data_IF_198715327078
#
_entry.id   IF_198715327078
#
_cell.length_a   1.000
_cell.length_b   1.000
_cell.length_c   1.000
_cell.angle_alpha   90.00
_cell.angle_beta   90.00
_cell.angle_gamma   90.00
#
_symmetry.space_group_name_H-M   'P 1'
#
loop_
_entity.id
_entity.type
_entity.pdbx_description
1 polymer ?
#
# COMPACT_ATOMS: atom_id res chain seq x y z
N UNK A 1 -4.23 -11.17 -12.27
CA UNK A 1 -3.19 -12.40 -11.99
C UNK A 1 -1.65 -11.28 -11.91
N UNK A 2 -1.24 -11.57 -10.65
CA UNK A 2 -0.05 -11.00 -10.22
C UNK A 2 1.25 -12.10 -10.52
N UNK A 3 2.31 -12.49 -11.26
CA UNK A 3 3.06 -12.75 -11.06
C UNK A 3 4.48 -12.78 -11.11
N UNK A 4 5.39 -13.41 -10.14
CA UNK A 4 6.57 -12.09 -9.57
C UNK A 4 7.66 -13.10 -9.18
N UNK A 5 8.77 -12.97 -9.39
CA UNK A 5 9.65 -13.45 -8.97
C UNK A 5 10.94 -13.17 -8.37
N UNK A 6 10.93 -13.90 -7.60
CA UNK A 6 11.94 -13.57 -6.19
C UNK A 6 13.22 -14.40 -6.06
N UNK A 7 14.50 -13.42 -6.43
CA UNK A 7 15.49 -14.64 -6.32
C UNK A 7 15.99 -14.85 -5.45
N UNK A 8 16.60 -15.83 -4.96
CA UNK A 8 17.04 -16.26 -3.60
C UNK A 8 18.22 -17.31 -3.42
N UNK A 9 19.11 -17.20 -2.66
CA UNK A 9 20.10 -18.74 -2.65
C UNK A 9 19.76 -19.51 -2.70
N UNK A 10 20.86 -20.04 -4.57
CA UNK A 10 20.48 -21.13 -4.88
C UNK A 10 19.01 -21.76 -5.61
N UNK A 11 18.59 -20.64 -6.56
CA UNK A 11 17.51 -20.67 -7.32
C UNK A 11 16.41 -19.16 -7.17
N UNK A 12 15.45 -19.54 -8.05
CA UNK A 12 14.40 -18.33 -7.97
C UNK A 12 12.97 -19.02 -7.27
N UNK A 13 12.25 -18.32 -6.59
CA UNK A 13 10.89 -18.85 -6.42
C UNK A 13 10.33 -17.95 -7.36
N UNK A 14 9.37 -19.05 -7.71
CA UNK A 14 8.33 -17.74 -8.68
C UNK A 14 7.04 -17.96 -8.03
N UNK A 15 6.01 -16.73 -7.66
CA UNK A 15 4.99 -16.84 -7.23
C UNK A 15 3.87 -16.51 -8.11
N UNK A 16 2.68 -17.06 -8.03
CA UNK A 16 1.57 -17.14 -8.82
C UNK A 16 0.64 -16.05 -8.00
N UNK A 17 0.04 -15.30 -7.74
CA UNK A 17 -0.92 -14.86 -6.44
C UNK A 17 -2.12 -14.17 -7.42
N UNK A 18 -3.34 -15.05 -7.28
CA UNK A 18 -4.73 -14.67 -7.93
C UNK A 18 -5.56 -14.47 -6.33
N UNK A 19 -6.45 -13.74 -7.32
CA UNK A 19 -7.37 -13.44 -6.26
C UNK A 19 -7.25 -12.33 -5.27
N UNK A 20 -6.42 -11.40 -5.40
CA UNK A 20 -5.80 -10.68 -4.23
C UNK A 20 -7.09 -9.51 -4.09
N UNK A 21 -6.86 -9.53 -2.54
CA UNK A 21 -8.36 -8.43 -1.87
C UNK A 21 -7.82 -7.82 -1.22
N UNK A 22 -7.78 -6.29 -1.33
CA UNK A 22 -7.17 -5.22 -0.21
C UNK A 22 -8.30 -4.68 0.61
N UNK A 23 -7.82 -4.28 1.87
CA UNK A 23 -9.07 -3.94 2.75
C UNK A 23 -8.39 -4.13 4.12
N UNK A 24 -9.53 -3.61 5.14
CA UNK A 24 -10.26 -3.04 4.86
C UNK A 24 -9.98 -1.68 5.00
N UNK A 25 -10.74 -0.72 3.81
CA UNK A 25 -10.70 0.50 3.54
C UNK A 25 -11.45 1.59 4.20
N UNK A 26 -12.13 0.97 5.04
CA UNK A 26 -12.76 1.88 5.84
C UNK A 26 -12.11 2.24 7.33
N UNK A 27 -10.83 1.91 7.45
CA UNK A 27 -9.93 2.22 8.38
C UNK A 27 -9.20 3.45 8.21
N UNK A 28 -9.61 4.22 7.38
CA UNK A 28 -8.46 5.06 7.01
C UNK A 28 -8.47 6.30 8.09
N UNK A 29 -7.85 7.20 8.95
CA UNK A 29 -7.89 8.33 9.74
C UNK A 29 -6.42 9.20 9.31
N UNK A 30 -6.84 10.16 10.01
CA UNK A 30 -6.03 11.18 10.13
C UNK A 30 -4.94 10.91 11.33
N UNK A 31 -3.41 10.95 10.89
CA UNK A 31 -2.28 11.30 12.17
C UNK A 31 -1.54 12.66 12.20
N UNK A 32 -2.21 12.89 13.33
CA UNK A 32 -1.52 13.94 14.07
C UNK A 32 -2.73 15.49 13.79
N UNK A 33 -2.04 17.07 13.74
CA UNK A 33 -2.59 17.63 13.56
C UNK A 33 -2.03 18.10 12.28
N UNK A 34 -3.40 18.50 11.38
CA UNK A 34 -3.45 19.40 10.05
C UNK A 34 -2.55 20.58 10.16
N UNK A 35 -1.62 21.35 9.58
CA UNK A 35 -1.73 22.62 9.64
C UNK A 35 -2.23 23.33 8.65
N UNK A 36 -2.44 24.22 8.92
CA UNK A 36 -3.64 24.85 8.16
C UNK A 36 -2.55 26.34 8.10
N UNK A 37 -2.60 27.08 6.92
CA UNK A 37 -2.05 28.10 6.51
C UNK A 37 -2.53 29.11 5.41
N UNK A 38 -3.10 30.58 5.31
CA UNK A 38 -3.38 31.18 4.49
C UNK A 38 -3.21 32.36 3.98
N UNK A 39 -2.78 32.97 2.99
CA UNK A 39 -2.17 33.71 2.20
C UNK A 39 -3.08 34.96 1.31
N UNK A 40 -2.99 36.13 0.86
CA UNK A 40 -3.16 36.83 -0.06
C UNK A 40 -3.81 36.37 -1.57
N UNK A 41 -2.86 35.26 -1.62
CA UNK A 41 -3.55 34.21 -2.96
C UNK A 41 -3.92 32.93 -2.46
N UNK A 42 -4.11 32.22 -1.54
CA UNK A 42 -4.48 31.10 -1.31
C UNK A 42 -4.96 31.03 0.29
N UNK A 43 -6.89 30.97 0.21
CA UNK A 43 -7.70 30.71 1.05
C UNK A 43 -7.10 29.76 2.42
N UNK A 44 -6.79 28.65 2.03
CA UNK A 44 -6.92 27.44 2.57
C UNK A 44 -5.34 26.68 1.98
N UNK A 45 -4.10 26.48 2.94
CA UNK A 45 -3.28 25.04 2.54
C UNK A 45 -3.52 24.10 3.99
N UNK A 46 -3.86 23.00 2.93
CA UNK A 46 -3.57 22.13 4.62
C UNK A 46 -2.84 20.99 4.11
N UNK A 47 -1.69 20.70 5.21
CA UNK A 47 -0.61 19.41 5.35
C UNK A 47 -1.14 18.63 5.69
N UNK A 48 -1.40 17.35 6.14
CA UNK A 48 -1.30 16.62 6.76
C UNK A 48 -1.10 15.33 6.40
N UNK A 49 -1.09 13.91 7.33
CA UNK A 49 -0.93 12.18 6.96
C UNK A 49 -2.15 11.72 7.17
N UNK A 50 -2.27 11.20 6.29
CA UNK A 50 -3.24 9.94 6.36
C UNK A 50 -2.91 8.54 6.49
N UNK A 51 -3.15 7.70 7.43
CA UNK A 51 -2.94 6.20 7.48
C UNK A 51 -3.82 5.26 7.49
N UNK A 52 -4.34 4.61 7.65
CA UNK A 52 -4.79 2.91 7.91
C UNK A 52 -4.89 2.32 8.93
N UNK A 53 -5.71 2.16 9.93
CA UNK A 53 -5.43 1.44 11.16
C UNK A 53 -5.07 0.01 11.12
N UNK A 54 -5.82 -0.48 9.74
CA UNK A 54 -5.32 -1.87 9.14
C UNK A 54 -5.66 -2.40 7.66
N UNK A 55 -4.46 -2.12 7.26
CA UNK A 55 -5.32 -2.37 5.68
C UNK A 55 -4.26 -3.42 5.05
N UNK A 56 -4.93 -4.69 4.66
CA UNK A 56 -4.26 -5.73 4.64
C UNK A 56 -3.97 -6.11 3.19
N UNK A 57 -3.74 -6.77 2.51
CA UNK A 57 -3.77 -7.37 0.98
C UNK A 57 -3.43 -8.82 1.25
N UNK A 58 -4.68 -9.49 0.96
CA UNK A 58 -4.95 -10.64 1.04
C UNK A 58 -4.88 -11.68 -0.40
N UNK A 59 -4.53 -12.57 -0.47
CA UNK A 59 -4.35 -13.91 -1.83
C UNK A 59 -4.91 -15.26 -0.99
N UNK A 60 -5.83 -15.76 -1.36
CA UNK A 60 -6.69 -16.58 -0.88
C UNK A 60 -6.02 -17.94 -1.51
N UNK A 61 -5.45 -16.86 -2.96
CA UNK A 61 -4.47 -18.91 -3.12
C UNK A 61 -3.39 -17.98 -4.06
N UNK A 62 -2.27 -18.74 -3.59
CA UNK A 62 -1.13 -18.35 -3.87
C UNK A 62 -0.12 -19.31 -4.33
N UNK A 63 0.81 -19.43 -5.44
CA UNK A 63 1.34 -20.92 -5.59
C UNK A 63 2.67 -20.72 -5.64
N UNK A 64 3.90 -20.93 -5.49
CA UNK A 64 4.89 -20.73 -4.64
C UNK A 64 5.92 -22.13 -6.00
N UNK A 65 6.67 -21.86 -7.07
CA UNK A 65 7.20 -22.89 -7.22
C UNK A 65 8.98 -22.38 -6.83
N UNK A 66 10.21 -23.56 -6.06
CA UNK A 66 11.20 -23.23 -6.55
C UNK A 66 11.85 -24.93 -7.16
N UNK A 67 12.98 -24.55 -7.62
CA UNK A 67 13.43 -25.76 -8.52
C UNK A 67 12.33 -26.54 -9.13
N UNK A 68 12.03 -27.80 -8.85
CA UNK A 68 10.87 -28.78 -9.32
C UNK A 68 9.52 -29.25 -8.30
N UNK A 69 9.32 -27.97 -6.83
CA UNK A 69 8.58 -28.47 -5.66
C UNK A 69 7.69 -27.37 -6.06
N UNK A 70 6.33 -27.77 -5.92
CA UNK A 70 5.19 -26.71 -5.72
C UNK A 70 4.80 -26.55 -4.81
N UNK A 71 4.21 -25.63 -4.29
CA UNK A 71 3.69 -25.31 -2.71
C UNK A 71 2.81 -24.44 -2.91
N UNK A 72 1.32 -24.64 -2.62
CA UNK A 72 -0.01 -24.16 -2.58
C UNK A 72 0.19 -23.27 -0.91
N UNK A 73 -0.73 -22.42 -0.86
CA UNK A 73 -1.07 -21.48 0.26
C UNK A 73 -1.88 -20.33 0.35
N UNK A 74 -1.72 -19.96 1.08
CA UNK A 74 -2.51 -17.80 1.62
C UNK A 74 -1.69 -16.85 1.72
N UNK A 75 -1.11 -16.10 1.48
CA UNK A 75 0.00 -14.87 1.50
C UNK A 75 -1.31 -14.07 2.13
N UNK A 76 -0.72 -13.33 3.26
CA UNK A 76 -1.47 -11.66 3.41
C UNK A 76 -0.26 -10.89 4.22
N UNK A 77 -0.25 -9.56 3.11
CA UNK A 77 0.13 -8.39 3.95
C UNK A 77 -0.53 -7.38 4.20
N UNK A 78 0.15 -7.11 6.02
CA UNK A 78 -0.60 -6.20 6.69
C UNK A 78 0.41 -5.05 6.24
N UNK A 79 -0.28 -4.17 5.99
CA UNK A 79 0.58 -2.83 5.49
C UNK A 79 -0.10 -1.54 5.79
N UNK A 80 0.63 -0.89 6.22
CA UNK A 80 0.27 0.64 7.15
C UNK A 80 0.95 2.11 6.50
N UNK A 81 0.13 2.57 5.68
CA UNK A 81 1.40 3.62 4.42
C UNK A 81 0.78 4.60 5.08
N UNK A 82 1.79 5.67 5.11
CA UNK A 82 1.34 6.71 5.78
C UNK A 82 1.73 7.95 4.46
N UNK A 83 0.38 8.59 3.96
CA UNK A 83 0.20 9.31 2.83
C UNK A 83 0.28 11.23 3.02
N UNK A 84 1.18 11.49 2.89
CA UNK A 84 1.31 13.05 3.22
C UNK A 84 0.57 13.55 2.00
N UNK A 85 -0.15 14.51 2.93
CA UNK A 85 -1.26 15.19 1.35
C UNK A 85 -1.04 16.77 1.32
N UNK A 86 -0.79 17.66 0.41
CA UNK A 86 -0.79 19.03 0.11
C UNK A 86 -2.24 19.29 -0.10
N UNK A 87 -3.05 20.53 0.52
CA UNK A 87 -4.33 20.95 -0.63
C UNK A 87 -3.71 22.32 -0.44
N UNK A 88 -4.62 23.11 -1.46
CA UNK A 88 -4.17 24.53 -1.75
C UNK A 88 -5.89 24.93 -2.25
N UNK A 89 -6.66 25.42 -1.54
CA UNK A 89 -7.88 26.48 -1.79
C UNK A 89 -7.13 27.74 -2.29
N UNK A 90 -7.94 28.27 -3.64
CA UNK A 90 -7.28 29.45 -4.18
C UNK A 90 -7.99 30.94 -3.64
N UNK A 91 -7.85 32.08 -3.32
CA UNK A 91 -8.50 33.15 -3.15
C UNK A 91 -9.14 33.82 -4.75
N UNK A 92 -8.12 33.71 -5.44
CA UNK A 92 -8.63 34.44 -6.79
C UNK A 92 -9.13 34.03 -8.50
N UNK A 93 -9.12 32.68 -8.05
CA UNK A 93 -9.87 32.01 -9.70
C UNK A 93 -11.07 31.42 -8.34
N UNK A 94 -12.47 31.82 -8.61
CA UNK A 94 -13.17 30.82 -8.40
C UNK A 94 -13.27 29.28 -9.00
N UNK A 95 -13.16 28.35 -7.85
CA UNK A 95 -13.09 26.76 -8.28
C UNK A 95 -11.53 26.08 -8.19
N UNK A 96 -10.62 27.14 -7.64
CA UNK A 96 -9.18 26.64 -7.05
C UNK A 96 -9.07 25.21 -6.20
N UNK A 97 -9.89 24.30 -6.14
CA UNK A 97 -9.69 23.34 -5.24
C UNK A 97 -9.04 22.24 -6.27
N UNK A 98 -7.82 21.93 -5.43
CA UNK A 98 -6.78 20.94 -6.37
C UNK A 98 -5.99 20.36 -4.74
N UNK A 99 -5.42 19.22 -4.92
CA UNK A 99 -4.84 18.22 -4.28
C UNK A 99 -2.73 18.82 -4.72
N UNK A 100 -2.16 19.64 -4.31
CA UNK A 100 -0.88 20.02 -4.96
C UNK A 100 -0.28 19.40 -4.86
N UNK A 101 0.05 18.28 -3.68
CA UNK A 101 1.12 16.95 -3.71
C UNK A 101 0.55 16.33 -3.26
N UNK A 102 0.47 14.66 -3.53
CA UNK A 102 -0.20 13.36 -2.42
C UNK A 102 1.01 12.83 -2.72
N UNK A 103 1.43 11.88 -1.84
CA UNK A 103 2.57 11.19 -1.72
C UNK A 103 2.78 10.31 -0.27
N UNK A 104 3.60 8.92 -0.87
CA UNK A 104 4.04 8.07 0.33
C UNK A 104 4.69 8.79 1.31
N UNK A 105 5.02 9.12 2.50
CA UNK A 105 5.64 9.60 3.41
C UNK A 105 6.58 8.27 4.10
N UNK A 106 5.86 7.11 3.76
CA UNK A 106 6.46 5.82 4.71
C UNK A 106 5.11 4.62 4.35
N UNK A 107 6.29 3.75 5.00
CA UNK A 107 5.16 2.46 5.30
C UNK A 107 5.13 1.67 6.74
N UNK A 108 4.24 1.12 7.18
CA UNK A 108 4.36 0.27 8.29
C UNK A 108 4.12 -1.32 7.81
N UNK A 109 5.12 -2.26 8.00
CA UNK A 109 4.13 -3.49 7.38
C UNK A 109 4.65 -5.22 7.44
N UNK A 110 3.98 -6.36 7.06
CA UNK A 110 4.84 -7.35 8.02
C UNK A 110 3.80 -8.61 7.12
N UNK A 111 4.57 -9.72 6.64
CA UNK A 111 3.41 -10.48 5.76
C UNK A 111 3.28 -11.55 6.16
N UNK A 112 2.57 -12.86 6.08
CA UNK A 112 2.05 -14.05 6.75
C UNK A 112 1.93 -14.84 5.69
N UNK A 113 2.49 -16.04 5.97
CA UNK A 113 2.14 -16.95 4.83
C UNK A 113 1.62 -18.44 5.83
N UNK A 114 0.50 -19.11 5.34
CA UNK A 114 -0.08 -19.94 5.66
C UNK A 114 -0.18 -20.96 4.64
N UNK A 115 0.68 -22.25 4.92
CA UNK A 115 0.64 -23.76 4.37
C UNK A 115 0.25 -24.56 4.96
N UNK A 116 0.20 -26.34 4.32
CA UNK A 116 -0.27 -26.85 5.15
C UNK A 116 1.09 -28.58 4.86
N UNK A 117 1.93 -27.57 4.00
CA UNK A 117 3.32 -28.69 3.69
C UNK A 117 4.87 -28.23 4.46
N UNK A 118 5.14 -29.23 4.86
CA UNK A 118 6.30 -29.14 5.41
C UNK A 118 7.51 -28.47 4.24
N UNK A 119 7.50 -28.59 2.94
CA UNK A 119 8.34 -27.85 2.27
C UNK A 119 7.88 -26.18 1.90
N UNK A 120 6.50 -26.18 1.86
CA UNK A 120 6.02 -24.83 2.19
C UNK A 120 6.59 -24.23 3.01
N UNK A 121 7.01 -24.73 4.45
CA UNK A 121 7.64 -23.45 5.50
C UNK A 121 8.60 -23.35 5.03
N UNK A 122 9.60 -24.38 4.41
CA UNK A 122 11.07 -23.93 4.03
C UNK A 122 10.71 -23.33 2.77
N UNK A 123 10.16 -22.69 1.39
CA UNK A 123 9.87 -22.02 1.01
C UNK A 123 9.54 -20.51 1.15
N UNK A 124 8.84 -20.82 2.54
CA UNK A 124 8.18 -19.16 3.35
C UNK A 124 9.35 -18.43 3.89
N UNK A 125 9.72 -19.53 4.96
CA UNK A 125 11.19 -18.91 5.73
C UNK A 125 12.22 -18.37 4.46
N UNK A 126 12.43 -19.58 3.18
CA UNK A 126 13.08 -18.18 1.88
C UNK A 126 12.70 -16.89 1.64
N UNK A 127 11.06 -17.20 0.95
CA UNK A 127 10.73 -16.05 0.65
C UNK A 127 10.41 -14.84 1.84
N UNK A 128 10.30 -15.31 3.36
CA UNK A 128 11.17 -14.05 4.16
C UNK A 128 11.84 -14.07 4.70
N UNK A 129 13.03 -14.25 4.36
CA UNK A 129 14.29 -13.98 4.25
C UNK A 129 14.24 -12.67 3.34
N UNK A 130 14.21 -13.17 2.26
CA UNK A 130 14.63 -12.35 0.78
C UNK A 130 13.69 -10.96 0.50
N UNK A 131 12.29 -11.36 1.20
CA UNK A 131 11.28 -9.88 1.30
C UNK A 131 11.97 -8.87 2.58
N UNK A 132 12.26 -9.71 3.38
CA UNK A 132 13.16 -8.68 4.51
C UNK A 132 14.41 -7.82 4.19
N UNK A 133 14.74 -8.44 3.27
CA UNK A 133 15.95 -8.14 2.36
C UNK A 133 15.58 -6.93 1.42
N UNK A 134 14.51 -6.28 0.98
CA UNK A 134 14.16 -6.06 -0.23
C UNK A 134 13.35 -5.11 -0.13
N UNK A 135 13.58 -4.52 1.42
CA UNK A 135 13.06 -3.21 2.35
C UNK A 135 11.90 -2.69 1.54
N UNK A 136 12.85 -1.86 0.20
CA UNK A 136 11.64 -0.34 0.13
C UNK A 136 11.23 -0.83 -1.65
N UNK A 137 12.56 -2.11 -2.19
CA UNK A 137 11.98 -2.42 -2.98
C UNK A 137 10.89 -3.68 -3.82
N UNK A 138 9.83 -3.84 -2.52
CA UNK A 138 8.97 -5.04 -2.72
C UNK A 138 8.05 -4.65 -3.39
N UNK A 139 7.97 -5.02 -5.23
CA UNK A 139 7.08 -5.30 -5.92
C UNK A 139 5.39 -5.51 -5.84
N UNK A 140 5.33 -6.12 -4.57
CA UNK A 140 4.16 -6.41 -3.90
C UNK A 140 3.56 -5.32 -3.37
N UNK A 141 4.45 -4.87 -2.61
CA UNK A 141 3.83 -3.52 -1.65
C UNK A 141 3.54 -2.46 -2.04
N UNK A 142 4.55 -2.15 -3.76
CA UNK A 142 4.20 -1.40 -4.44
C UNK A 142 2.56 -1.12 -5.24
N UNK A 143 2.26 -1.97 -5.48
CA UNK A 143 0.81 -2.29 -5.44
C UNK A 143 -0.10 -1.96 -4.74
N UNK A 144 0.36 -2.17 -3.54
CA UNK A 144 -0.83 -1.80 -2.23
C UNK A 144 -0.69 -0.66 -2.27
N UNK A 145 0.21 0.32 -1.95
CA UNK A 145 0.43 1.20 -2.08
C UNK A 145 0.02 1.94 -3.10
N UNK A 146 0.13 1.81 -4.19
CA UNK A 146 -0.69 2.61 -5.16
C UNK A 146 -1.79 2.86 -5.54
N UNK A 147 -2.43 1.66 -4.67
CA UNK A 147 -3.89 1.63 -4.80
C UNK A 147 -4.11 1.94 -3.63
N UNK A 148 -4.04 1.95 -2.55
CA UNK A 148 -4.28 2.86 -1.75
C UNK A 148 -4.65 4.55 -1.81
N UNK A 149 -3.28 5.04 -2.23
CA UNK A 149 -2.78 6.17 -2.84
C UNK A 149 -3.88 6.34 -3.92
N UNK A 150 -4.33 5.93 -4.94
CA UNK A 150 -5.34 6.04 -6.05
C UNK A 150 -6.66 6.49 -4.96
N UNK A 151 -7.21 5.39 -4.36
CA UNK A 151 -7.86 5.47 -3.68
C UNK A 151 -8.26 6.44 -2.60
N UNK A 152 -7.66 6.91 -1.86
CA UNK A 152 -7.70 7.84 -1.09
C UNK A 152 -7.70 9.11 -1.87
N UNK A 153 -7.26 9.17 -3.26
CA UNK A 153 -7.03 10.70 -3.65
C UNK A 153 -8.23 10.84 -4.90
N UNK A 154 -8.65 9.95 -4.97
CA UNK A 154 -10.15 9.77 -5.18
C UNK A 154 -11.38 10.13 -4.21
N UNK A 155 -11.06 9.78 -3.07
CA UNK A 155 -12.12 10.05 -2.28
C UNK A 155 -11.72 11.33 -2.35
N UNK A 156 -10.61 12.05 -1.21
CA UNK A 156 -10.36 12.86 -0.29
C UNK A 156 -10.81 14.12 -0.91
N UNK A 157 -10.08 14.03 -2.44
CA UNK A 157 -10.58 15.16 -3.74
C UNK A 157 -12.16 15.61 -3.97
N UNK A 158 -12.72 14.35 -3.80
CA UNK A 158 -13.95 14.34 -4.19
C UNK A 158 -14.94 14.98 -2.86
N UNK A 159 -14.70 14.42 -1.03
CA UNK A 159 -15.08 15.16 -0.38
C UNK A 159 -15.01 16.89 -0.03
N UNK A 160 -13.39 16.74 -0.23
CA UNK A 160 -12.83 18.19 -0.45
C UNK A 160 -13.17 19.37 -1.45
N UNK A 161 -13.21 18.76 -2.40
CA UNK A 161 -13.97 19.94 -3.75
C UNK A 161 -15.33 19.41 -3.95
N UNK A 162 -16.60 18.93 -3.06
CA UNK A 162 -17.54 18.37 -3.22
C UNK A 162 -18.44 19.52 -2.10
N UNK A 163 -18.12 19.64 -1.12
CA UNK A 163 -18.47 20.15 0.03
C UNK A 163 -18.45 22.27 0.02
N UNK A 164 -17.88 22.68 -1.37
CA UNK A 164 -18.43 23.64 -1.99
C UNK A 164 -18.69 23.90 -3.35
#
# INVERSE_FOLDING_TARGET
MAMSTVAVEGGSIELDLKNGTLGPMDTLYRVGDSLKCSDEYISELVDGVLTYKNLELSYGKMTATFLFWTVEGKLTYSIRPRIRFYMVEGNVYDDLCDVWSFGLDGYDGGYSFETDSWFGRFVVNLLSKELSRMEDDNPLLEIAVENAEKSIHKWFRWYWCSMY
#
